data_IF_229752024789
#
_entry.id   IF_229752024789
#
_cell.length_a   1.000
_cell.length_b   1.000
_cell.length_c   1.000
_cell.angle_alpha   90.00
_cell.angle_beta   90.00
_cell.angle_gamma   90.00
#
_symmetry.space_group_name_H-M   'P 1'
#
loop_
_entity.id
_entity.type
_entity.pdbx_description
1 polymer ?
#
# COMPACT_ATOMS: atom_id res chain seq x y z
N UNK A 1 -15.06 -0.06 23.78
CA UNK A 1 -16.91 0.46 23.60
C UNK A 1 -16.72 -0.87 22.32
N UNK A 2 -17.27 -2.06 22.66
CA UNK A 2 -17.36 -2.43 21.49
C UNK A 2 -19.17 -2.49 20.85
N UNK A 3 -19.09 -1.99 19.77
CA UNK A 3 -20.09 -1.50 18.85
C UNK A 3 -19.76 -2.92 17.89
N UNK A 4 -21.15 -3.45 18.76
CA UNK A 4 -21.36 -4.93 17.83
C UNK A 4 -21.56 -4.44 16.42
N UNK A 5 -20.51 -4.58 15.47
CA UNK A 5 -20.77 -4.73 14.12
C UNK A 5 -21.92 -6.18 13.79
N UNK A 6 -23.20 -5.38 13.82
CA UNK A 6 -24.16 -6.87 13.51
C UNK A 6 -24.26 -6.45 11.81
N UNK A 7 -23.54 -7.86 11.44
CA UNK A 7 -24.20 -8.68 10.39
C UNK A 7 -25.39 -8.74 9.98
N UNK A 8 -25.38 -7.48 9.33
CA UNK A 8 -26.99 -6.96 8.67
C UNK A 8 -26.58 -7.37 7.19
N UNK A 9 -26.79 -8.48 6.36
CA UNK A 9 -26.51 -8.23 4.94
C UNK A 9 -28.30 -7.82 4.29
N UNK A 10 -27.98 -6.39 4.20
CA UNK A 10 -29.25 -5.92 3.38
C UNK A 10 -28.44 -6.18 2.16
N UNK A 11 -29.14 -6.95 1.37
CA UNK A 11 -29.39 -7.14 0.37
C UNK A 11 -30.69 -6.71 -0.15
N UNK A 12 -30.93 -6.23 -1.39
CA UNK A 12 -32.16 -5.62 -2.57
C UNK A 12 -32.89 -6.73 -2.61
N UNK A 13 -34.00 -6.73 -1.54
CA UNK A 13 -35.15 -7.42 -1.46
C UNK A 13 -35.88 -6.66 -2.73
N UNK A 14 -36.08 -7.58 -3.91
CA UNK A 14 -36.83 -7.38 -4.84
C UNK A 14 -38.57 -7.44 -4.66
N UNK A 15 -39.26 -8.35 -3.84
CA UNK A 15 -40.22 -9.09 -3.48
C UNK A 15 -40.88 -7.64 -2.35
N UNK A 16 -39.96 -7.37 -1.46
CA UNK A 16 -40.15 -6.49 -0.54
C UNK A 16 -40.68 -4.84 -1.12
N UNK A 17 -39.18 -4.52 -1.77
CA UNK A 17 -39.58 -3.07 -2.56
C UNK A 17 -41.15 -3.57 -3.71
N UNK A 18 -41.13 -4.02 -4.39
CA UNK A 18 -42.28 -4.83 -5.36
C UNK A 18 -43.57 -4.48 -4.17
N UNK A 19 -43.71 -5.16 -2.88
CA UNK A 19 -44.63 -5.12 -1.95
C UNK A 19 -44.96 -3.61 -1.46
N UNK A 20 -44.05 -3.15 -1.47
CA UNK A 20 -44.54 -1.66 -1.05
C UNK A 20 -45.08 -0.96 -2.35
N UNK A 21 -44.66 -1.15 -3.16
CA UNK A 21 -45.03 -0.13 -4.63
C UNK A 21 -46.29 -0.85 -4.59
N UNK A 22 -46.83 -2.03 -4.58
CA UNK A 22 -48.15 -2.61 -4.57
C UNK A 22 -48.93 -1.93 -4.06
N UNK A 23 -48.65 -1.93 -2.56
CA UNK A 23 -49.38 -1.26 -1.38
C UNK A 23 -49.35 0.09 -1.47
N UNK A 24 -49.22 1.40 -2.62
CA UNK A 24 -48.74 2.44 -2.49
C UNK A 24 -48.32 3.08 -1.65
N UNK A 25 -47.16 2.39 -1.19
CA UNK A 25 -46.37 2.64 -0.35
C UNK A 25 -44.86 3.51 -0.80
N UNK A 26 -45.39 4.53 -1.43
CA UNK A 26 -44.26 5.22 -2.19
C UNK A 26 -43.10 5.79 -1.75
N UNK A 27 -43.31 6.83 -0.50
CA UNK A 27 -42.54 6.69 0.19
C UNK A 27 -41.40 6.10 0.42
N UNK A 28 -42.30 4.98 1.16
CA UNK A 28 -41.12 3.66 2.41
C UNK A 28 -40.34 2.96 1.42
N UNK A 29 -40.92 3.33 0.11
CA UNK A 29 -40.23 2.41 -1.33
C UNK A 29 -38.98 3.13 -1.77
N UNK A 30 -39.01 4.24 -2.24
CA UNK A 30 -37.81 5.21 -1.63
C UNK A 30 -36.90 5.33 -0.94
N UNK A 31 -37.38 5.42 0.44
CA UNK A 31 -36.59 5.52 1.57
C UNK A 31 -35.83 4.25 2.05
N UNK A 32 -36.34 3.15 1.41
CA UNK A 32 -35.71 1.64 1.33
C UNK A 32 -34.56 1.58 -0.12
N UNK A 33 -34.99 1.87 -1.24
CA UNK A 33 -33.98 1.95 -1.80
C UNK A 33 -32.89 2.82 -1.63
N UNK A 34 -33.14 4.34 -0.57
CA UNK A 34 -32.24 5.55 -0.83
C UNK A 34 -30.58 4.11 0.52
N UNK A 35 -31.62 3.44 1.01
CA UNK A 35 -30.39 2.52 1.76
C UNK A 35 -28.96 1.40 0.91
N UNK A 36 -29.35 1.59 -0.45
CA UNK A 36 -28.49 0.88 -1.25
C UNK A 36 -27.87 2.12 -2.45
N UNK A 37 -28.51 2.80 -2.85
CA UNK A 37 -28.21 3.76 -3.39
C UNK A 37 -27.71 5.35 -3.04
N UNK A 38 -26.28 5.70 -3.68
CA UNK A 38 -25.89 7.12 -3.13
C UNK A 38 -25.66 7.45 -4.20
N UNK A 39 -25.35 8.64 -3.91
CA UNK A 39 -24.70 9.84 -5.08
C UNK A 39 -23.70 10.47 -4.61
N UNK A 40 -22.58 10.71 -5.43
CA UNK A 40 -21.03 11.94 -5.32
C UNK A 40 -20.83 11.90 -6.15
N UNK A 41 -20.80 13.70 -6.85
CA UNK A 41 -20.41 14.17 -8.09
C UNK A 41 -20.37 13.40 -9.03
N UNK A 42 -21.66 13.18 -9.46
CA UNK A 42 -22.25 12.59 -10.78
C UNK A 42 -21.99 10.79 -10.74
N UNK A 43 -21.20 10.65 -9.61
CA UNK A 43 -21.42 8.98 -9.43
C UNK A 43 -22.27 8.22 -8.48
N UNK A 44 -22.63 7.32 -8.84
CA UNK A 44 -23.60 6.13 -7.93
C UNK A 44 -23.27 5.38 -7.49
N UNK A 45 -22.75 5.19 -6.39
CA UNK A 45 -22.52 3.91 -5.54
C UNK A 45 -23.61 3.25 -4.77
N UNK A 46 -23.18 2.06 -5.26
CA UNK A 46 -24.48 0.75 -5.06
C UNK A 46 -23.44 0.03 -3.35
N UNK A 47 -24.74 -0.23 -2.24
CA UNK A 47 -24.08 -0.99 -1.23
C UNK A 47 -25.03 -2.21 -1.60
N UNK A 48 -23.71 -3.48 -1.27
CA UNK A 48 -24.29 -4.68 -1.53
C UNK A 48 -24.37 -5.54 -0.45
N UNK A 49 -23.75 -4.40 0.97
CA UNK A 49 -24.09 -5.14 2.08
C UNK A 49 -22.83 -5.38 2.87
N UNK A 50 -21.99 -5.47 1.88
CA UNK A 50 -20.48 -5.97 2.21
C UNK A 50 -19.56 -4.09 1.76
N UNK A 51 -19.45 -3.87 0.76
CA UNK A 51 -18.79 -2.62 0.28
C UNK A 51 -20.00 -1.70 -0.68
N UNK A 52 -19.34 -0.65 -1.27
CA UNK A 52 -19.72 0.28 -1.86
C UNK A 52 -19.25 -0.60 -3.36
N UNK A 53 -19.72 -0.64 -4.04
CA UNK A 53 -19.85 -0.51 -5.71
C UNK A 53 -20.05 0.86 -6.62
N UNK A 54 -19.23 1.21 -7.35
CA UNK A 54 -19.17 2.41 -8.05
C UNK A 54 -19.83 1.87 -9.16
N UNK A 55 -20.87 2.46 -9.62
CA UNK A 55 -21.46 2.51 -11.18
C UNK A 55 -21.44 3.59 -11.65
N UNK A 56 -21.86 3.79 -13.33
CA UNK A 56 -22.58 4.65 -13.95
C UNK A 56 -24.01 4.77 -13.30
N UNK A 57 -24.82 5.91 -13.87
CA UNK A 57 -26.30 6.32 -13.71
C UNK A 57 -26.88 5.21 -14.32
N UNK A 58 -26.44 5.10 -15.33
CA UNK A 58 -26.95 4.17 -16.38
C UNK A 58 -27.32 2.19 -15.92
N UNK A 59 -25.59 2.09 -15.17
CA UNK A 59 -25.68 0.42 -14.82
C UNK A 59 -26.37 0.65 -13.30
N UNK A 60 -25.95 1.78 -12.50
CA UNK A 60 -27.19 1.47 -10.91
C UNK A 60 -28.53 1.15 -11.61
N UNK A 61 -28.90 1.67 -12.65
CA UNK A 61 -30.36 1.64 -13.20
C UNK A 61 -30.86 0.20 -13.20
N UNK A 62 -29.99 -0.26 -14.18
CA UNK A 62 -29.96 -1.74 -14.57
C UNK A 62 -29.82 -2.88 -13.16
N UNK A 63 -29.76 -2.33 -12.08
CA UNK A 63 -29.66 -3.52 -10.82
C UNK A 63 -31.25 -3.39 -10.03
N UNK A 64 -32.26 -2.31 -10.80
CA UNK A 64 -33.90 -2.19 -10.52
C UNK A 64 -33.90 -2.96 -11.37
N UNK A 65 -34.76 -3.64 -11.21
CA UNK A 65 -35.66 -4.73 -12.04
C UNK A 65 -36.65 -4.33 -12.69
N UNK A 66 -36.78 -4.43 -14.14
CA UNK A 66 -37.65 -3.67 -14.90
C UNK A 66 -39.06 -3.92 -14.53
N UNK A 67 -39.50 -4.78 -13.73
CA UNK A 67 -41.08 -5.08 -13.54
C UNK A 67 -40.97 -4.98 -12.43
N UNK A 68 -40.53 -3.85 -11.78
CA UNK A 68 -41.13 -2.55 -10.49
C UNK A 68 -41.11 -1.74 -11.05
N UNK A 69 -42.92 -1.40 -10.81
CA UNK A 69 -44.12 -0.48 -11.24
C UNK A 69 -44.72 0.70 -10.44
N UNK A 70 -44.81 1.56 -10.86
CA UNK A 70 -45.32 2.97 -9.57
C UNK A 70 -46.37 3.59 -10.30
N UNK A 71 -47.32 3.55 -9.64
CA UNK A 71 -48.88 4.20 -10.33
C UNK A 71 -48.57 5.62 -10.16
N UNK A 72 -48.36 6.66 -10.94
CA UNK A 72 -48.41 8.19 -10.70
C UNK A 72 -49.50 8.67 -11.59
N UNK A 73 -49.96 9.79 -11.48
CA UNK A 73 -50.68 10.68 -12.27
C UNK A 73 -49.81 11.43 -12.85
N UNK A 74 -49.92 11.04 -14.39
CA UNK A 74 -49.47 12.45 -15.29
C UNK A 74 -50.65 12.57 -16.13
N UNK A 75 -50.02 13.95 -16.87
CA UNK A 75 -51.29 14.54 -18.01
C UNK A 75 -51.05 13.59 -18.54
N UNK A 76 -52.13 13.35 -19.34
CA UNK A 76 -52.66 12.60 -20.91
C UNK A 76 -52.75 13.98 -21.83
N UNK A 77 -51.39 13.76 -22.54
CA UNK A 77 -51.69 14.45 -23.78
C UNK A 77 -52.76 15.13 -24.33
N UNK A 78 -53.64 13.65 -25.04
CA UNK A 78 -54.81 14.14 -25.90
C UNK A 78 -56.00 14.61 -24.76
N UNK A 79 -56.26 14.37 -23.41
CA UNK A 79 -57.62 14.79 -23.07
C UNK A 79 -57.13 15.67 -22.03
N UNK A 80 -56.00 16.19 -22.12
CA UNK A 80 -55.52 17.26 -20.79
C UNK A 80 -55.70 16.81 -18.92
N UNK A 81 -56.18 15.93 -19.02
CA UNK A 81 -56.29 15.65 -17.45
C UNK A 81 -55.63 14.17 -17.08
N UNK A 82 -55.03 14.18 -15.57
CA UNK A 82 -54.21 13.44 -14.72
C UNK A 82 -55.28 12.43 -15.02
N UNK A 83 -54.01 11.39 -15.40
CA UNK A 83 -55.07 9.67 -15.33
C UNK A 83 -53.50 9.12 -14.54
N UNK A 84 -53.86 8.31 -13.88
CA UNK A 84 -53.15 6.89 -13.56
C UNK A 84 -52.59 6.23 -14.25
N UNK A 85 -50.87 6.51 -14.57
CA UNK A 85 -50.60 5.85 -15.54
C UNK A 85 -49.07 4.82 -14.61
N UNK A 86 -48.76 3.54 -15.03
CA UNK A 86 -47.71 2.58 -14.46
C UNK A 86 -46.93 2.73 -15.19
N UNK A 87 -45.68 3.75 -14.48
CA UNK A 87 -44.07 3.99 -14.23
C UNK A 87 -43.24 3.09 -14.26
N UNK A 88 -42.37 2.44 -14.97
CA UNK A 88 -41.44 1.66 -14.54
C UNK A 88 -40.85 2.31 -13.13
N UNK A 89 -40.56 1.55 -12.28
CA UNK A 89 -39.75 1.93 -11.25
C UNK A 89 -38.33 2.91 -11.72
N UNK A 90 -37.51 2.18 -12.89
CA UNK A 90 -36.31 2.62 -13.02
C UNK A 90 -36.50 3.50 -13.96
N UNK A 91 -37.51 3.95 -14.78
CA UNK A 91 -37.74 5.32 -15.49
C UNK A 91 -38.27 6.75 -14.72
N UNK A 92 -38.83 6.06 -13.29
CA UNK A 92 -39.26 7.37 -12.54
C UNK A 92 -38.09 7.48 -11.51
N UNK A 93 -37.09 6.45 -11.25
CA UNK A 93 -35.92 6.84 -10.68
C UNK A 93 -34.64 7.56 -11.68
N UNK A 94 -35.03 7.94 -13.43
CA UNK A 94 -34.31 8.51 -13.93
C UNK A 94 -34.17 9.75 -13.87
N UNK A 95 -35.79 10.24 -13.72
CA UNK A 95 -36.29 11.61 -13.63
C UNK A 95 -36.23 11.83 -12.75
N UNK A 96 -36.46 11.22 -11.12
CA UNK A 96 -36.22 11.63 -9.51
C UNK A 96 -34.98 11.80 -9.29
N UNK A 97 -34.42 13.10 -8.00
CA UNK A 97 -33.66 13.80 -7.35
C UNK A 97 -33.55 12.60 -6.28
N UNK A 98 -33.55 11.49 -6.66
CA UNK A 98 -33.90 10.84 -5.43
C UNK A 98 -32.79 10.01 -5.31
N UNK A 99 -31.75 10.16 -6.31
CA UNK A 99 -30.96 9.40 -6.58
C UNK A 99 -29.54 10.62 -5.69
N UNK A 100 -29.78 11.88 -6.06
CA UNK A 100 -29.12 12.81 -5.95
C UNK A 100 -28.34 12.91 -3.74
N UNK A 101 -28.50 12.24 -3.60
CA UNK A 101 -28.00 12.64 -2.18
C UNK A 101 -26.90 12.67 -2.04
N UNK A 102 -26.25 13.41 -1.59
CA UNK A 102 -24.75 13.19 -1.66
C UNK A 102 -24.16 12.90 -0.40
N UNK A 103 -23.08 11.73 -0.52
CA UNK A 103 -22.54 11.19 0.60
C UNK A 103 -21.13 11.49 0.64
N UNK A 104 -20.23 12.31 1.04
CA UNK A 104 -18.79 11.93 0.77
C UNK A 104 -17.95 10.64 1.07
N UNK A 105 -17.60 9.81 -0.10
CA UNK A 105 -16.89 8.72 -0.37
C UNK A 105 -15.38 9.33 0.60
N UNK A 106 -15.09 8.12 1.39
CA UNK A 106 -13.75 8.14 2.13
C UNK A 106 -13.49 6.53 2.43
N UNK A 107 -12.53 6.12 3.34
CA UNK A 107 -11.55 4.97 3.33
C UNK A 107 -11.56 5.46 4.98
N UNK A 108 -12.07 4.43 6.12
CA UNK A 108 -11.40 4.25 7.29
C UNK A 108 -11.82 2.44 7.70
N UNK A 109 -11.00 2.18 7.97
CA UNK A 109 -10.52 0.40 8.77
C UNK A 109 -11.20 0.34 9.79
N UNK A 110 -11.55 1.45 10.87
CA UNK A 110 -12.76 1.70 12.36
C UNK A 110 -14.08 1.67 11.94
N UNK A 111 -14.68 1.97 10.99
CA UNK A 111 -15.71 2.50 10.73
C UNK A 111 -16.79 2.08 10.22
N UNK A 112 -18.12 1.63 10.33
CA UNK A 112 -19.03 1.13 9.66
C UNK A 112 -19.26 1.56 7.92
N UNK A 113 -20.20 1.11 7.20
CA UNK A 113 -20.10 1.24 5.97
C UNK A 113 -20.61 2.84 5.43
N UNK A 114 -21.51 3.07 6.31
CA UNK A 114 -21.97 4.87 6.17
C UNK A 114 -21.79 4.94 8.18
N UNK A 115 -21.45 6.15 8.27
CA UNK A 115 -21.06 7.09 9.37
C UNK A 115 -20.90 8.30 9.47
N UNK A 116 -21.56 8.70 10.23
CA UNK A 116 -21.76 10.61 10.33
C UNK A 116 -20.02 11.21 11.16
N UNK A 117 -19.90 12.24 10.76
CA UNK A 117 -18.73 13.30 10.88
C UNK A 117 -18.94 14.16 11.35
N UNK A 118 -18.29 15.19 12.21
CA UNK A 118 -18.66 16.43 12.22
C UNK A 118 -17.57 17.39 11.60
N UNK A 119 -17.61 18.19 10.71
CA UNK A 119 -16.51 18.79 10.25
C UNK A 119 -16.40 20.42 10.85
N UNK A 120 -15.57 21.06 10.94
CA UNK A 120 -15.53 22.12 11.09
C UNK A 120 -14.78 22.99 9.70
N UNK A 121 -15.85 24.03 9.03
CA UNK A 121 -15.56 24.59 7.82
C UNK A 121 -15.79 25.92 8.37
N UNK A 122 -14.83 27.10 8.60
CA UNK A 122 -14.30 28.12 8.36
C UNK A 122 -15.46 28.27 10.01
N UNK A 123 -15.16 27.68 11.01
CA UNK A 123 -15.15 27.67 12.61
C UNK A 123 -16.76 27.42 12.88
N UNK A 124 -17.26 27.01 12.03
CA UNK A 124 -18.55 26.40 12.20
C UNK A 124 -18.42 24.63 12.22
N UNK A 125 -19.38 24.09 12.46
CA UNK A 125 -19.13 22.42 12.95
C UNK A 125 -21.00 22.35 12.10
N UNK A 126 -20.34 21.55 11.14
CA UNK A 126 -21.62 20.43 10.19
C UNK A 126 -21.16 19.20 10.18
N UNK A 127 -22.61 18.74 10.24
CA UNK A 127 -22.56 16.58 10.39
C UNK A 127 -22.36 16.48 8.98
N UNK A 128 -21.49 16.23 8.56
CA UNK A 128 -21.39 15.24 7.65
C UNK A 128 -21.87 13.69 7.51
N UNK A 129 -22.03 13.17 6.24
CA UNK A 129 -22.42 11.67 6.11
C UNK A 129 -21.24 10.91 4.76
N UNK A 130 -20.35 10.20 5.25
CA UNK A 130 -19.37 9.02 4.57
C UNK A 130 -20.02 7.95 4.25
N UNK A 131 -19.92 7.71 2.98
CA UNK A 131 -19.75 6.31 1.94
C UNK A 131 -18.59 5.76 2.87
N UNK A 132 -18.10 4.81 3.68
CA UNK A 132 -16.49 3.88 3.36
C UNK A 132 -16.08 3.08 2.99
N UNK A 133 -15.63 3.20 2.06
CA UNK A 133 -14.90 2.80 0.82
C UNK A 133 -14.02 1.44 1.51
N UNK A 134 -14.26 1.44 2.53
CA UNK A 134 -12.99 0.41 3.38
C UNK A 134 -13.00 -1.13 2.76
N UNK A 135 -12.46 -1.89 2.28
CA UNK A 135 -13.04 -3.24 1.94
C UNK A 135 -13.15 -4.36 3.24
N UNK A 136 -14.38 -5.06 2.99
CA UNK A 136 -14.19 -5.07 4.22
C UNK A 136 -12.92 -6.52 4.99
N UNK A 137 -12.89 -7.04 5.78
CA UNK A 137 -11.92 -7.75 7.02
C UNK A 137 -12.37 -9.00 6.78
N UNK A 138 -11.70 -10.21 6.43
CA UNK A 138 -12.30 -11.61 6.57
C UNK A 138 -13.15 -11.79 8.02
N UNK A 139 -14.26 -11.58 7.57
CA UNK A 139 -15.00 -12.00 9.04
C UNK A 139 -15.54 -13.64 9.31
N UNK A 140 -14.78 -14.56 8.45
CA UNK A 140 -14.73 -15.62 8.84
C UNK A 140 -13.77 -16.31 9.50
N UNK A 141 -12.49 -16.01 9.16
CA UNK A 141 -11.47 -15.66 10.57
C UNK A 141 -11.17 -14.67 11.66
N UNK A 142 -11.78 -13.59 11.28
CA UNK A 142 -11.61 -12.54 12.37
C UNK A 142 -13.55 -12.25 12.76
N UNK A 143 -13.54 -13.03 13.81
CA UNK A 143 -15.14 -13.04 14.67
C UNK A 143 -15.74 -12.16 15.29
N UNK A 144 -14.12 -11.26 15.98
CA UNK A 144 -14.57 -10.65 16.80
C UNK A 144 -15.70 -11.04 17.96
N UNK A 145 -15.81 -12.16 17.95
CA UNK A 145 -16.26 -13.01 19.24
C UNK A 145 -15.63 -13.56 20.52
N UNK A 146 -15.49 -13.26 21.62
CA UNK A 146 -14.39 -13.99 22.70
C UNK A 146 -14.73 -15.57 22.77
N UNK A 147 -13.37 -16.02 22.46
CA UNK A 147 -12.68 -17.32 22.69
C UNK A 147 -12.23 -17.49 23.60
N UNK A 148 -11.86 -19.02 24.04
CA UNK A 148 -10.76 -19.57 25.06
C UNK A 148 -9.31 -19.22 24.28
N UNK A 149 -8.51 -18.58 25.11
CA UNK A 149 -7.23 -18.88 24.59
C UNK A 149 -6.35 -20.04 25.36
N UNK A 150 -6.40 -21.33 25.00
CA UNK A 150 -5.43 -22.34 25.35
C UNK A 150 -4.31 -22.65 24.63
N UNK A 151 -3.74 -22.73 25.79
CA UNK A 151 -2.48 -23.58 25.40
C UNK A 151 -1.75 -23.45 24.00
N UNK A 152 -2.82 -24.61 23.53
CA UNK A 152 -2.26 -24.85 21.74
C UNK A 152 -1.98 -23.73 20.97
N UNK A 153 -3.71 -22.78 21.01
CA UNK A 153 -3.60 -21.79 20.05
C UNK A 153 -1.95 -20.77 20.65
N UNK A 154 -2.07 -20.46 21.85
CA UNK A 154 -0.70 -19.61 22.40
C UNK A 154 1.02 -19.97 21.68
N UNK A 155 0.89 -21.83 21.75
CA UNK A 155 1.80 -22.47 21.38
C UNK A 155 1.96 -21.93 19.65
N UNK A 156 0.63 -22.26 18.96
CA UNK A 156 0.89 -22.23 17.60
C UNK A 156 0.66 -20.98 17.54
N UNK A 157 -0.13 -20.14 17.63
CA UNK A 157 0.52 -18.47 17.32
C UNK A 157 1.81 -18.17 17.55
N UNK A 158 3.08 -18.76 18.61
CA UNK A 158 4.46 -18.66 18.57
C UNK A 158 5.08 -18.51 17.43
N UNK A 159 4.55 -19.85 17.05
CA UNK A 159 4.93 -20.13 15.27
C UNK A 159 5.39 -19.22 14.43
N UNK A 160 3.93 -18.22 14.67
CA UNK A 160 3.96 -17.55 13.63
C UNK A 160 5.20 -16.27 13.82
N UNK A 161 5.06 -15.82 15.25
CA UNK A 161 5.94 -14.78 15.73
C UNK A 161 7.73 -15.55 15.59
N UNK A 162 7.91 -17.08 15.72
CA UNK A 162 8.97 -17.55 15.58
C UNK A 162 9.62 -17.61 14.08
N UNK A 163 8.72 -17.62 13.26
CA UNK A 163 9.04 -17.33 12.08
C UNK A 163 9.20 -16.29 11.05
N UNK A 164 8.63 -15.28 11.39
CA UNK A 164 9.04 -14.09 11.50
C UNK A 164 10.27 -13.36 12.58
N UNK A 165 10.58 -13.47 13.26
CA UNK A 165 12.07 -13.74 13.61
C UNK A 165 12.84 -14.01 13.28
N UNK A 166 12.67 -15.34 13.11
CA UNK A 166 14.13 -16.81 12.85
C UNK A 166 14.21 -16.36 11.32
N UNK A 167 13.14 -16.71 10.31
CA UNK A 167 13.11 -16.44 8.50
C UNK A 167 13.22 -15.80 8.60
N UNK A 168 12.20 -14.52 8.44
CA UNK A 168 11.81 -13.62 7.88
C UNK A 168 12.95 -12.03 8.29
N UNK A 169 13.50 -12.01 9.73
CA UNK A 169 14.34 -11.00 10.20
C UNK A 169 15.65 -11.76 10.57
N UNK A 170 16.07 -12.94 10.20
CA UNK A 170 16.96 -13.63 10.62
C UNK A 170 17.92 -13.57 12.11
N UNK A 171 16.73 -13.37 12.89
CA UNK A 171 17.30 -13.31 14.60
C UNK A 171 17.74 -11.45 14.91
N UNK A 172 17.30 -11.11 13.66
CA UNK A 172 17.46 -9.23 14.14
C UNK A 172 16.46 -8.86 14.47
N UNK A 173 16.94 -8.31 15.73
CA UNK A 173 15.70 -7.94 16.98
C UNK A 173 15.00 -6.68 16.27
N UNK A 174 15.78 -5.73 15.87
CA UNK A 174 15.42 -4.02 15.13
C UNK A 174 14.63 -4.58 13.97
N UNK A 175 15.07 -5.51 13.41
CA UNK A 175 14.14 -5.76 11.97
C UNK A 175 12.56 -6.63 12.37
N UNK A 176 12.58 -7.54 13.58
CA UNK A 176 11.56 -8.13 14.08
C UNK A 176 10.52 -7.13 14.40
N UNK A 177 10.64 -6.43 15.32
CA UNK A 177 10.43 -5.24 16.39
C UNK A 177 9.66 -4.06 15.09
N UNK A 178 10.34 -3.99 14.13
CA UNK A 178 10.05 -3.29 12.89
C UNK A 178 8.86 -3.48 12.21
N UNK A 179 9.15 -5.14 11.73
CA UNK A 179 8.18 -5.79 10.96
C UNK A 179 6.81 -6.39 12.08
N UNK A 180 7.09 -6.13 13.42
CA UNK A 180 5.69 -6.29 13.93
C UNK A 180 5.03 -5.13 13.95
N UNK A 181 5.84 -4.10 14.28
CA UNK A 181 5.08 -2.58 14.24
C UNK A 181 4.82 -2.10 12.96
N UNK A 182 4.94 -2.21 11.61
CA UNK A 182 4.65 -2.20 10.60
C UNK A 182 3.15 -3.77 10.33
N UNK A 183 3.09 -4.26 10.44
CA UNK A 183 2.16 -5.43 10.75
C UNK A 183 0.96 -4.53 11.45
N UNK A 184 1.36 -4.36 12.68
CA UNK A 184 0.00 -3.72 13.32
C UNK A 184 -0.45 -2.73 12.67
N UNK A 185 0.38 -1.55 11.91
CA UNK A 185 -0.08 -0.83 11.83
C UNK A 185 -0.71 -0.50 10.13
N UNK A 186 -0.57 -1.54 9.53
CA UNK A 186 -1.07 -1.90 8.07
C UNK A 186 -2.38 -2.82 8.41
N UNK A 187 -2.69 -3.80 9.83
CA UNK A 187 -3.58 -3.88 10.17
C UNK A 187 -5.05 -3.19 10.45
N UNK A 188 -4.60 -1.77 11.17
CA UNK A 188 -5.26 -1.07 11.70
C UNK A 188 -5.52 -0.13 10.46
N UNK A 189 -5.40 -0.06 9.34
CA UNK A 189 -5.31 0.82 8.29
C UNK A 189 -4.36 2.17 8.24
N UNK A 190 -3.10 2.19 9.01
CA UNK A 190 -2.27 3.25 9.49
C UNK A 190 -1.41 3.22 7.93
N UNK A 191 -1.18 4.10 7.35
CA UNK A 191 -0.64 4.91 6.43
C UNK A 191 0.90 4.60 6.53
N UNK A 192 1.43 3.96 6.32
CA UNK A 192 2.95 3.83 6.24
C UNK A 192 3.86 4.90 5.09
N UNK A 193 4.50 4.99 5.03
CA UNK A 193 5.86 5.73 3.66
C UNK A 193 6.72 4.71 3.65
N UNK A 194 6.62 3.70 4.11
CA UNK A 194 7.94 2.49 3.72
C UNK A 194 6.80 1.67 3.28
N UNK A 195 8.02 0.40 2.50
CA UNK A 195 7.96 -0.73 1.52
C UNK A 195 8.63 -1.70 2.20
N UNK A 196 8.04 -2.75 2.75
CA UNK A 196 8.69 -3.84 3.09
C UNK A 196 9.26 -4.65 2.14
N UNK A 197 10.48 -4.89 1.53
CA UNK A 197 10.83 -5.65 0.53
C UNK A 197 11.87 -6.97 1.05
N UNK A 198 11.33 -7.76 0.55
CA UNK A 198 11.54 -9.06 1.15
C UNK A 198 12.08 -9.97 -0.28
N UNK A 199 13.79 -9.69 -0.08
CA UNK A 199 14.48 -10.51 -1.85
C UNK A 199 14.97 -11.75 -0.94
N UNK A 200 14.28 -12.96 -1.30
CA UNK A 200 15.27 -13.98 -0.92
C UNK A 200 15.47 -15.19 -2.14
N UNK A 201 15.92 -15.97 -1.63
CA UNK A 201 15.84 -17.86 -2.88
C UNK A 201 14.56 -18.33 -2.43
N UNK A 202 14.25 -19.00 -3.81
CA UNK A 202 12.70 -19.86 -3.53
C UNK A 202 12.72 -20.86 -2.15
N UNK A 203 11.70 -20.90 -1.49
CA UNK A 203 11.19 -21.36 -0.39
C UNK A 203 11.97 -21.39 0.67
N UNK A 204 12.52 -20.15 1.24
CA UNK A 204 12.45 -19.18 2.38
C UNK A 204 11.42 -19.51 3.21
N UNK A 205 10.02 -19.33 2.95
CA UNK A 205 8.78 -19.35 3.71
C UNK A 205 8.42 -17.71 3.74
N UNK A 206 8.68 -17.12 2.79
CA UNK A 206 8.24 -15.70 2.89
C UNK A 206 7.23 -15.48 2.15
N UNK A 207 6.52 -15.89 1.32
CA UNK A 207 5.15 -16.46 1.15
C UNK A 207 4.40 -16.73 2.60
N UNK A 208 4.54 -17.46 3.18
CA UNK A 208 3.62 -18.29 4.09
C UNK A 208 2.79 -17.00 5.02
N UNK A 209 3.98 -16.25 5.51
CA UNK A 209 3.12 -14.89 5.88
C UNK A 209 2.16 -14.06 5.32
N UNK A 210 2.45 -14.05 3.84
CA UNK A 210 1.79 -13.30 3.04
C UNK A 210 0.32 -13.78 2.86
N UNK A 211 0.72 -15.21 2.60
CA UNK A 211 -0.39 -15.85 2.10
C UNK A 211 -1.24 -16.97 2.71
N UNK A 212 -0.80 -16.89 3.68
CA UNK A 212 -1.47 -18.36 4.68
C UNK A 212 -1.89 -18.15 6.23
N UNK A 213 -1.01 -16.09 6.58
CA UNK A 213 -1.43 -15.26 7.40
C UNK A 213 -2.16 -14.33 7.10
N UNK A 214 -1.19 -13.26 6.75
CA UNK A 214 -2.35 -12.28 6.22
C UNK A 214 -2.95 -12.26 5.05
N UNK A 215 -3.20 -12.81 4.33
CA UNK A 215 -4.37 -12.80 3.29
C UNK A 215 -5.37 -13.30 3.55
N UNK A 216 -5.49 -14.43 4.54
CA UNK A 216 -6.68 -15.16 5.32
C UNK A 216 -7.32 -14.07 6.30
N UNK A 217 -6.14 -13.26 7.12
CA UNK A 217 -6.69 -12.65 8.14
C UNK A 217 -7.60 -11.15 7.25
N UNK A 218 -6.71 -10.69 6.29
CA UNK A 218 -7.14 -8.92 5.67
C UNK A 218 -8.37 -9.48 4.94
N UNK A 219 -8.45 -10.84 4.04
CA UNK A 219 -9.68 -11.01 2.81
C UNK A 219 -9.40 -10.34 2.07
N UNK A 220 -10.51 -9.56 1.22
CA UNK A 220 -10.44 -8.34 0.61
C UNK A 220 -9.44 -7.19 0.61
N UNK A 221 -9.05 -6.92 2.04
CA UNK A 221 -7.94 -5.39 2.44
C UNK A 221 -6.77 -5.78 1.81
N UNK A 222 -6.68 -7.38 1.46
CA UNK A 222 -5.12 -7.78 0.56
C UNK A 222 -5.45 -7.79 -0.65
N UNK A 223 -4.68 -6.66 -1.63
CA UNK A 223 -4.48 -7.19 -2.98
C UNK A 223 -3.36 -7.98 -3.35
N UNK A 224 -3.27 -8.58 -3.83
CA UNK A 224 -1.37 -9.50 -4.62
C UNK A 224 -1.75 -9.61 -6.15
N UNK A 225 -0.65 -9.71 -6.51
CA UNK A 225 -0.34 -8.89 -8.00
C UNK A 225 1.21 -9.12 -8.12
N UNK A 226 1.32 -9.50 -9.41
CA UNK A 226 2.50 -9.14 -10.73
C UNK A 226 2.53 -8.78 -11.67
N UNK A 227 1.59 -7.98 -11.82
CA UNK A 227 1.22 -7.48 -12.63
C UNK A 227 1.67 -5.71 -13.10
N UNK A 228 2.65 -5.81 -13.64
CA UNK A 228 3.22 -4.28 -13.90
C UNK A 228 2.18 -3.01 -14.72
N UNK A 229 1.18 -3.73 -15.27
CA UNK A 229 0.20 -2.90 -15.61
C UNK A 229 -0.89 -2.13 -14.64
N UNK A 230 -1.16 -3.09 -13.72
CA UNK A 230 -1.95 -2.71 -12.11
C UNK A 230 -0.90 -1.89 -11.37
N UNK A 231 0.00 -1.25 -11.65
CA UNK A 231 0.93 -0.49 -10.80
C UNK A 231 0.73 0.57 -11.89
N UNK A 232 0.94 0.67 -13.33
CA UNK A 232 1.63 1.75 -13.92
C UNK A 232 -0.24 2.33 -14.63
N UNK A 233 -0.99 1.38 -14.50
CA UNK A 233 -2.44 1.76 -15.39
C UNK A 233 -3.37 1.81 -14.62
N UNK A 234 -3.87 0.68 -14.39
CA UNK A 234 -5.24 0.14 -13.63
C UNK A 234 -5.32 -0.31 -11.90
N UNK A 235 -5.54 0.55 -11.11
CA UNK A 235 -5.32 0.42 -9.78
C UNK A 235 -6.39 0.64 -8.80
N UNK A 236 -7.82 0.25 -9.81
CA UNK A 236 -8.83 -0.03 -9.26
C UNK A 236 -8.81 -1.04 -8.31
N UNK A 237 -8.14 -2.03 -8.21
CA UNK A 237 -8.19 -3.22 -7.18
C UNK A 237 -7.36 -2.63 -6.22
N UNK A 238 -7.01 -1.54 -5.83
CA UNK A 238 -6.02 -0.93 -4.72
C UNK A 238 -7.09 -0.43 -3.97
N UNK A 239 -8.06 0.10 -4.57
CA UNK A 239 -9.30 0.62 -3.61
C UNK A 239 -9.57 0.07 -2.30
N UNK A 240 -9.84 0.85 -1.28
CA UNK A 240 -10.03 0.14 0.10
C UNK A 240 -9.54 -0.74 0.53
N UNK A 241 -8.05 -1.11 0.06
CA UNK A 241 -7.34 -1.72 0.41
C UNK A 241 -6.16 -1.34 1.60
N UNK A 242 -5.73 -2.44 2.57
CA UNK A 242 -5.08 -1.70 3.43
C UNK A 242 -3.39 -2.13 2.97
N UNK A 243 -3.71 -3.07 2.58
CA UNK A 243 -1.97 -3.94 2.20
C UNK A 243 -2.14 -4.49 0.48
N UNK A 244 -0.96 -4.10 -0.17
CA UNK A 244 -0.69 -4.82 -1.14
C UNK A 244 0.75 -5.05 -1.49
N UNK A 245 0.29 -6.64 -2.24
CA UNK A 245 1.41 -7.01 -2.04
C UNK A 245 1.84 -7.50 -3.46
N UNK A 246 2.90 -7.02 -3.96
CA UNK A 246 3.23 -6.87 -5.49
C UNK A 246 4.21 -8.26 -4.84
N UNK A 247 4.28 -9.33 -6.05
CA UNK A 247 4.82 -10.44 -6.11
C UNK A 247 5.65 -10.92 -7.57
N UNK A 248 6.41 -11.27 -7.06
CA UNK A 248 7.90 -11.29 -8.54
C UNK A 248 7.71 -10.48 -9.40
N UNK A 249 8.05 -9.18 -8.78
CA UNK A 249 8.37 -7.80 -9.84
C UNK A 249 9.76 -8.01 -11.00
N UNK A 250 9.55 -7.74 -12.10
CA UNK A 250 10.63 -7.90 -13.25
C UNK A 250 11.69 -7.06 -12.57
N UNK A 251 12.37 -7.39 -13.14
CA UNK A 251 13.85 -6.62 -12.78
C UNK A 251 13.72 -4.76 -13.12
N UNK A 252 14.16 -4.41 -12.18
CA UNK A 252 14.11 -3.13 -12.34
C UNK A 252 14.37 -2.16 -13.91
N UNK A 253 15.37 -2.58 -14.79
CA UNK A 253 15.84 -2.46 -15.97
C UNK A 253 14.59 -2.63 -16.93
N UNK A 254 14.07 -3.85 -16.90
CA UNK A 254 13.20 -3.81 -17.73
C UNK A 254 11.92 -3.25 -17.80
N UNK A 255 11.36 -1.76 -16.91
CA UNK A 255 10.28 -1.03 -16.74
C UNK A 255 10.54 0.08 -16.51
N UNK A 256 10.66 0.69 -17.58
CA UNK A 256 10.80 2.58 -17.18
C UNK A 256 9.46 2.76 -17.01
N UNK A 257 9.98 3.72 -15.47
CA UNK A 257 8.56 4.15 -14.73
C UNK A 257 8.14 3.68 -13.82
N UNK A 258 8.43 2.48 -13.52
CA UNK A 258 7.73 1.66 -12.81
C UNK A 258 8.32 2.10 -10.90
N UNK A 259 9.86 2.20 -11.08
CA UNK A 259 9.88 2.78 -9.77
C UNK A 259 9.63 4.30 -9.61
N UNK A 260 9.30 5.30 -10.19
CA UNK A 260 8.82 6.60 -10.37
C UNK A 260 7.14 6.49 -9.47
N UNK A 261 6.75 5.34 -10.58
CA UNK A 261 5.54 5.17 -9.63
C UNK A 261 5.18 4.60 -8.57
N UNK A 262 5.91 3.51 -8.29
CA UNK A 262 6.44 2.74 -6.92
C UNK A 262 6.30 3.85 -5.91
N UNK A 263 7.14 5.05 -6.12
CA UNK A 263 7.54 6.26 -5.02
C UNK A 263 6.65 6.64 -4.52
N UNK A 264 5.86 7.07 -6.05
CA UNK A 264 4.50 7.71 -5.32
C UNK A 264 3.16 7.05 -4.64
N UNK A 265 3.31 5.44 -4.94
CA UNK A 265 2.33 4.68 -4.15
C UNK A 265 2.89 4.81 -3.04
N UNK A 266 3.74 4.59 -2.62
CA UNK A 266 4.27 4.39 -1.32
C UNK A 266 4.42 5.95 -0.43
N UNK A 267 4.85 6.77 -0.92
CA UNK A 267 4.32 8.03 -0.24
C UNK A 267 3.29 9.15 -0.34
N UNK A 268 2.85 8.85 -1.33
CA UNK A 268 1.75 10.29 -1.48
C UNK A 268 0.67 9.71 -0.83
N UNK A 269 -0.06 11.00 -0.48
CA UNK A 269 -0.99 10.75 0.53
C UNK A 269 -2.62 10.26 -0.64
N UNK A 270 -2.28 10.33 -1.74
CA UNK A 270 -3.39 9.82 -3.20
C UNK A 270 -2.93 9.37 -4.06
N UNK A 271 -3.59 8.61 -4.68
CA UNK A 271 -3.44 8.06 -5.60
C UNK A 271 -4.30 8.25 -7.27
N UNK A 272 -3.95 8.28 -8.10
CA UNK A 272 -5.21 8.08 -9.23
C UNK A 272 -5.88 6.43 -9.34
N UNK A 273 -7.00 6.28 -8.90
CA UNK A 273 -7.23 4.84 -8.91
C UNK A 273 -8.59 4.80 -10.61
N UNK A 274 -7.78 4.17 -11.05
CA UNK A 274 -8.36 3.78 -12.64
C UNK A 274 -8.67 3.05 -12.87
N UNK A 275 -9.74 1.88 -13.71
CA UNK A 275 -9.91 1.13 -14.25
C UNK A 275 -10.09 0.98 -15.58
N UNK A 276 -9.41 -0.21 -16.17
CA UNK A 276 -10.09 -0.04 -18.04
C UNK A 276 -11.09 0.47 -18.11
N UNK A 277 -10.32 1.42 -19.47
CA UNK A 277 -11.60 2.25 -20.12
C UNK A 277 -12.51 3.29 -19.01
N UNK A 278 -11.69 3.77 -17.83
CA UNK A 278 -12.18 4.93 -17.27
C UNK A 278 -11.13 6.12 -17.38
N UNK A 279 -11.48 7.18 -17.07
CA UNK A 279 -11.12 8.17 -16.66
C UNK A 279 -9.84 8.65 -15.72
N UNK A 280 -10.12 7.15 -14.59
CA UNK A 280 -9.68 7.17 -12.87
C UNK A 280 -10.17 8.66 -12.29
N UNK A 281 -9.74 8.48 -11.08
CA UNK A 281 -10.22 9.62 -10.16
C UNK A 281 -9.24 9.40 -8.50
N UNK A 282 -8.88 10.52 -8.59
CA UNK A 282 -8.09 10.35 -7.11
C UNK A 282 -8.75 10.01 -6.10
N UNK A 283 -7.93 9.07 -5.14
CA UNK A 283 -8.56 8.47 -4.10
C UNK A 283 -7.77 8.20 -2.77
N UNK A 284 -8.00 8.48 -1.41
CA UNK A 284 -7.33 8.82 -0.34
C UNK A 284 -6.36 7.20 -0.52
N UNK A 285 -4.90 7.35 -0.06
CA UNK A 285 -4.17 6.29 -0.33
C UNK A 285 -3.92 5.64 1.07
N UNK A 286 -4.40 4.54 1.45
CA UNK A 286 -4.48 4.17 2.48
C UNK A 286 -3.64 2.33 2.86
N UNK A 287 -3.36 2.03 1.70
CA UNK A 287 -2.91 0.84 1.56
C UNK A 287 -0.94 1.13 2.08
N UNK A 288 -0.04 -0.29 2.53
CA UNK A 288 0.98 -0.24 2.99
C UNK A 288 1.73 -1.16 1.58
N UNK A 289 2.75 -1.06 1.53
CA UNK A 289 3.05 -2.03 0.43
C UNK A 289 4.42 -2.74 0.43
N UNK A 290 3.85 -4.19 0.66
CA UNK A 290 5.36 -5.56 0.46
C UNK A 290 5.59 -5.80 -0.69
N UNK A 291 7.10 -5.62 -0.69
CA UNK A 291 7.58 -6.15 -2.33
C UNK A 291 8.06 -7.62 -1.97
N UNK A 292 7.58 -8.56 -2.64
CA UNK A 292 8.33 -10.52 -2.90
C UNK A 292 9.05 -10.08 -4.01
N UNK A 293 10.22 -10.50 -4.07
CA UNK A 293 11.03 -10.53 -5.18
C UNK A 293 12.16 -12.11 -4.98
N UNK A 294 12.75 -12.67 -5.95
CA UNK A 294 13.51 -13.48 -5.51
C UNK A 294 15.02 -12.53 -6.90
N UNK A 295 14.66 -11.57 -7.91
CA UNK A 295 15.12 -10.85 -8.40
C UNK A 295 15.47 -9.72 -7.78
N UNK A 296 16.49 -8.84 -8.66
CA UNK A 296 16.81 -7.60 -8.22
C UNK A 296 15.80 -6.37 -8.62
N UNK A 297 14.96 -6.74 -7.94
CA UNK A 297 13.55 -6.02 -8.61
C UNK A 297 13.40 -3.77 -8.27
N UNK A 298 14.58 -4.20 -7.39
CA UNK A 298 14.66 -2.33 -6.69
C UNK A 298 16.11 -1.56 -6.79
N UNK A 299 16.37 -0.49 -7.38
CA UNK A 299 17.30 -0.43 -6.84
C UNK A 299 17.62 1.03 -5.84
N UNK A 300 17.96 0.54 -4.78
CA UNK A 300 18.15 1.91 -4.08
C UNK A 300 19.14 3.09 -3.92
N UNK A 301 19.03 3.61 -4.91
CA UNK A 301 20.05 4.88 -5.22
C UNK A 301 19.61 5.80 -3.71
N UNK A 302 19.91 7.38 -3.82
CA UNK A 302 20.01 8.15 -2.67
C UNK A 302 18.63 8.76 -2.66
N UNK A 303 18.22 8.69 -3.54
CA UNK A 303 16.68 9.87 -3.50
C UNK A 303 15.67 8.69 -3.00
N UNK A 304 16.05 6.95 -3.27
CA UNK A 304 15.23 6.39 -2.82
C UNK A 304 15.59 4.88 -1.35
N UNK A 305 16.30 4.93 -1.57
CA UNK A 305 17.14 4.22 -0.09
C UNK A 305 15.87 4.15 1.23
N UNK A 306 15.44 5.85 1.71
CA UNK A 306 14.84 5.56 3.36
C UNK A 306 13.34 4.99 2.89
N UNK A 307 13.17 4.67 1.37
CA UNK A 307 11.46 4.07 1.30
C UNK A 307 11.07 2.59 1.78
N UNK A 308 12.69 1.75 1.59
CA UNK A 308 12.33 0.35 1.83
C UNK A 308 13.08 -0.27 2.52
N UNK A 309 12.44 -0.84 3.06
CA UNK A 309 12.94 -2.23 4.45
C UNK A 309 13.38 -3.01 3.59
N UNK A 310 14.55 -3.28 3.40
CA UNK A 310 14.80 -4.55 3.06
C UNK A 310 15.20 -5.42 4.18
N UNK A 311 15.04 -6.48 4.14
CA UNK A 311 15.01 -7.40 5.37
C UNK A 311 16.23 -8.81 4.44
N UNK A 312 16.79 -9.30 5.69
CA UNK A 312 17.49 -10.03 5.38
C UNK A 312 17.03 -11.35 5.72
N UNK A 313 16.93 -12.17 4.81
CA UNK A 313 15.37 -13.64 4.87
C UNK A 313 16.72 -14.56 5.08
N UNK A 314 16.94 -15.83 6.30
CA UNK A 314 17.60 -16.69 6.30
C UNK A 314 17.07 -17.83 5.78
N UNK A 315 17.78 -18.50 5.04
CA UNK A 315 18.17 -19.24 4.37
C UNK A 315 18.33 -20.60 5.50
N UNK A 316 18.12 -20.52 6.59
CA UNK A 316 18.03 -22.03 7.38
C UNK A 316 17.35 -23.20 7.46
N UNK A 317 16.11 -22.29 6.57
CA UNK A 317 15.37 -23.33 7.00
C UNK A 317 14.61 -23.99 5.66
N UNK A 318 15.33 -23.54 4.55
CA UNK A 318 15.27 -23.96 3.19
C UNK A 318 15.31 -25.62 3.12
N UNK A 319 14.42 -26.44 3.08
CA UNK A 319 14.12 -27.90 2.81
C UNK A 319 13.89 -28.87 4.21
N UNK A 320 13.63 -27.81 5.50
CA UNK A 320 13.57 -28.45 6.57
C UNK A 320 11.61 -28.26 6.11
N UNK A 321 11.07 -29.64 5.43
CA UNK A 321 9.70 -29.43 5.67
C UNK A 321 9.10 -30.25 6.80
N UNK A 322 9.31 -30.27 7.99
CA UNK A 322 9.22 -30.69 9.11
C UNK A 322 8.35 -29.51 9.63
N UNK A 323 9.49 -28.80 9.59
CA UNK A 323 9.77 -26.93 10.23
C UNK A 323 8.40 -26.26 9.17
N UNK A 324 8.09 -26.00 8.15
CA UNK A 324 7.28 -25.94 7.12
C UNK A 324 5.78 -26.69 7.51
N UNK A 325 6.03 -27.86 7.63
CA UNK A 325 4.57 -29.21 7.81
C UNK A 325 3.86 -28.44 9.82
N UNK A 326 5.00 -28.17 10.54
CA UNK A 326 4.36 -27.65 11.43
C UNK A 326 3.86 -26.74 11.20
N UNK A 327 4.09 -25.21 11.06
CA UNK A 327 3.87 -24.10 10.60
C UNK A 327 3.04 -23.54 9.90
N UNK A 328 2.54 -24.72 9.08
CA UNK A 328 1.24 -24.72 8.20
C UNK A 328 0.02 -25.45 8.85
N UNK A 329 0.25 -26.52 9.81
CA UNK A 329 -0.58 -26.99 10.69
C UNK A 329 -1.07 -26.05 11.90
N UNK A 330 -0.22 -25.27 12.32
CA UNK A 330 -0.68 -24.14 12.99
C UNK A 330 -1.91 -23.20 12.39
N UNK A 331 -1.58 -22.79 11.38
CA UNK A 331 -2.11 -21.11 10.40
C UNK A 331 -3.46 -22.10 9.90
N UNK A 332 -3.47 -22.92 10.07
CA UNK A 332 -5.09 -23.69 9.42
C UNK A 332 -6.06 -22.96 10.11
N UNK A 333 -5.67 -23.38 11.56
CA UNK A 333 -6.81 -22.60 12.93
C UNK A 333 -6.77 -21.19 12.98
N UNK A 334 -8.07 -21.05 12.47
CA UNK A 334 -8.65 -19.71 12.40
C UNK A 334 -8.76 -18.79 13.36
N UNK A 335 -8.85 -19.72 14.67
CA UNK A 335 -8.57 -19.01 16.63
C UNK A 335 -7.16 -18.77 16.53
N UNK A 336 -6.05 -18.90 16.00
CA UNK A 336 -4.71 -18.89 15.78
C UNK A 336 -4.54 -17.82 14.96
N UNK A 337 -5.16 -17.53 13.56
CA UNK A 337 -4.86 -16.19 13.10
C UNK A 337 -5.50 -15.22 13.35
N UNK A 338 -6.92 -15.31 14.51
CA UNK A 338 -7.37 -14.60 15.11
C UNK A 338 -6.50 -13.92 16.63
N UNK A 339 -5.71 -14.99 17.46
CA UNK A 339 -5.21 -14.63 18.47
C UNK A 339 -3.96 -13.80 17.77
N UNK A 340 -3.33 -14.25 17.05
CA UNK A 340 -1.82 -13.38 16.34
C UNK A 340 -2.87 -12.15 15.37
N UNK A 341 -4.11 -11.53 15.22
CA UNK A 341 -4.72 -10.49 14.52
C UNK A 341 -4.99 -9.45 16.05
N UNK A 342 -5.53 -10.17 17.30
CA UNK A 342 -5.60 -9.45 18.36
C UNK A 342 -4.72 -9.37 18.89
N UNK A 343 -3.21 -9.74 19.16
CA UNK A 343 -1.96 -9.58 19.72
C UNK A 343 -1.42 -8.32 18.81
N UNK A 344 -2.07 -8.28 17.52
CA UNK A 344 -1.32 -7.09 16.51
C UNK A 344 -2.12 -5.91 16.61
N UNK A 345 -3.30 -6.24 17.11
CA UNK A 345 -4.53 -5.05 16.99
C UNK A 345 -3.62 -4.18 18.59
N UNK A 346 -3.55 -5.05 19.88
CA UNK A 346 -2.64 -4.79 20.94
C UNK A 346 -1.67 -3.60 20.90
N UNK A 347 -0.87 -4.72 20.23
CA UNK A 347 0.45 -3.69 19.51
C UNK A 347 0.75 -2.45 19.72
N UNK A 348 -0.51 -1.91 18.37
CA UNK A 348 -0.77 -0.95 17.62
C UNK A 348 -1.17 -0.08 18.46
N UNK A 349 -2.32 -0.17 19.35
CA UNK A 349 -2.53 0.67 20.73
C UNK A 349 -1.58 1.50 21.63
N UNK A 350 -0.45 1.08 21.79
CA UNK A 350 1.09 0.71 22.38
C UNK A 350 1.34 2.05 21.71
N UNK A 351 1.87 1.76 20.14
CA UNK A 351 2.59 2.47 19.22
C UNK A 351 2.16 2.89 18.39
N UNK A 352 0.80 3.73 18.71
CA UNK A 352 0.40 4.33 17.50
C UNK A 352 0.72 5.69 17.56
N UNK A 353 1.16 6.51 18.77
CA UNK A 353 1.77 7.57 19.31
C UNK A 353 3.29 7.82 19.24
N UNK A 354 3.97 7.16 19.39
CA UNK A 354 5.39 6.86 19.74
C UNK A 354 5.95 6.13 18.86
N UNK A 355 5.89 5.19 17.80
CA UNK A 355 6.77 4.58 16.86
C UNK A 355 6.65 5.52 15.63
N UNK A 356 8.33 5.73 15.42
CA UNK A 356 8.51 6.13 14.07
C UNK A 356 9.16 5.67 13.09
N UNK A 357 8.49 5.30 12.00
CA UNK A 357 9.14 4.22 10.88
C UNK A 357 10.12 4.86 10.32
N UNK A 358 10.52 6.30 10.39
CA UNK A 358 11.74 6.42 9.87
C UNK A 358 12.90 6.14 10.53
N UNK A 359 12.73 5.54 11.65
CA UNK A 359 13.79 4.55 12.45
C UNK A 359 14.15 3.31 11.86
N UNK A 360 14.42 3.23 10.55
CA UNK A 360 14.78 2.16 9.78
C UNK A 360 15.88 1.36 10.57
N UNK A 361 15.66 -0.13 10.50
CA UNK A 361 16.98 -1.02 10.58
C UNK A 361 17.64 -1.41 9.66
N UNK A 362 19.14 -1.61 10.29
CA UNK A 362 20.30 -1.37 9.27
C UNK A 362 20.19 -2.93 8.95
N UNK A 363 20.10 -3.87 7.54
CA UNK A 363 20.33 -4.94 7.25
C UNK A 363 21.66 -4.94 5.98
N UNK A 364 21.83 -6.04 5.96
CA UNK A 364 23.01 -6.15 5.12
C UNK A 364 22.41 -6.12 3.72
N UNK A 365 21.50 -6.95 3.93
CA UNK A 365 20.42 -6.61 2.13
C UNK A 365 20.45 -5.40 1.36
N UNK A 366 20.23 -4.77 2.88
CA UNK A 366 20.12 -2.82 2.45
C UNK A 366 21.65 -2.25 1.80
N UNK A 367 22.61 -2.56 2.93
CA UNK A 367 23.60 -2.22 2.70
C UNK A 367 24.29 -2.42 1.34
N UNK A 368 24.21 -3.90 0.49
CA UNK A 368 24.49 -4.29 -0.62
C UNK A 368 23.92 -3.47 -1.65
N UNK A 369 22.77 -3.03 -1.70
CA UNK A 369 21.83 -2.67 -3.00
C UNK A 369 22.12 -0.54 -2.75
N UNK A 370 22.53 -0.52 -1.85
CA UNK A 370 23.02 0.71 -1.59
C UNK A 370 24.17 0.92 -2.50
N UNK A 371 25.27 0.07 -2.06
CA UNK A 371 26.72 0.40 -3.01
C UNK A 371 26.71 -0.47 -4.19
N UNK A 372 25.96 -1.08 -4.48
CA UNK A 372 25.44 -1.58 -6.16
C UNK A 372 24.83 -0.34 -6.84
N UNK A 373 23.40 0.53 -5.88
CA UNK A 373 23.19 1.61 -6.85
C UNK A 373 23.78 2.88 -6.66
N UNK A 374 25.44 2.87 -6.31
CA UNK A 374 26.12 3.87 -6.21
C UNK A 374 26.11 4.16 -7.54
N UNK A 375 26.21 5.90 -7.59
CA UNK A 375 26.51 6.41 -9.24
C UNK A 375 28.21 5.72 -9.53
N UNK A 376 28.52 5.66 -10.65
CA UNK A 376 29.40 5.08 -11.33
C UNK A 376 30.98 5.89 -10.86
N UNK A 377 30.68 7.68 -11.15
CA UNK A 377 31.74 8.42 -10.15
C UNK A 377 32.07 7.60 -8.35
N UNK A 378 31.29 7.39 -8.13
CA UNK A 378 31.80 6.60 -6.28
C UNK A 378 32.23 5.61 -6.47
N UNK A 379 31.76 4.48 -7.44
CA UNK A 379 32.14 3.15 -7.96
C UNK A 379 33.54 3.44 -8.85
N UNK A 380 34.05 4.20 -9.06
CA UNK A 380 35.18 5.23 -10.02
C UNK A 380 36.09 4.72 -8.51
N UNK A 381 36.00 6.03 -7.64
CA UNK A 381 36.43 6.32 -6.61
C UNK A 381 36.63 5.45 -5.43
N UNK A 382 35.76 4.16 -5.24
CA UNK A 382 35.70 3.31 -4.50
C UNK A 382 37.20 2.28 -4.86
N UNK A 383 36.93 2.31 -6.23
CA UNK A 383 37.83 1.10 -6.74
C UNK A 383 39.17 1.65 -7.53
N UNK A 384 39.85 2.96 -7.32
CA UNK A 384 40.84 3.75 -7.71
C UNK A 384 41.21 4.47 -6.49
N UNK A 385 40.87 4.64 -5.54
CA UNK A 385 41.21 5.37 -4.37
C UNK A 385 41.04 4.76 -3.01
N UNK A 386 39.78 3.91 -2.99
CA UNK A 386 39.85 3.64 -1.63
C UNK A 386 40.76 1.87 -1.62
N UNK A 387 40.44 1.78 -2.15
CA UNK A 387 40.57 0.15 -2.36
C UNK A 387 42.37 -0.07 -2.55
N UNK A 388 42.53 0.75 -3.44
CA UNK A 388 43.95 0.88 -3.32
C UNK A 388 44.73 1.86 -2.22
N UNK A 389 44.17 1.74 -1.23
CA UNK A 389 44.61 2.68 -0.02
C UNK A 389 45.43 4.27 -0.25
N UNK A 390 45.00 4.86 -1.41
CA UNK A 390 44.78 6.37 -1.94
C UNK A 390 44.24 7.14 -1.46
N UNK A 391 44.81 8.56 -1.25
CA UNK A 391 44.04 10.22 -1.62
C UNK A 391 43.96 10.42 -2.90
N UNK A 392 42.80 11.61 -2.89
CA UNK A 392 42.81 12.21 -4.17
C UNK A 392 43.74 13.31 -4.59
N UNK A 393 44.78 13.27 -5.22
CA UNK A 393 45.73 14.42 -5.01
C UNK A 393 46.07 14.67 -6.71
N UNK A 394 44.87 15.59 -7.15
CA UNK A 394 45.19 15.54 -9.28
C UNK A 394 44.49 16.61 -9.64
N UNK A 395 44.83 17.23 -10.79
CA UNK A 395 44.27 17.99 -11.40
C UNK A 395 42.88 17.71 -12.04
N UNK A 396 41.83 18.58 -11.96
CA UNK A 396 40.74 18.74 -12.15
C UNK A 396 40.20 17.39 -13.61
N UNK A 397 41.01 18.66 -14.74
CA UNK A 397 41.00 17.77 -16.04
C UNK A 397 41.65 16.47 -15.96
N UNK A 398 43.19 15.63 -15.09
CA UNK A 398 43.24 14.50 -15.62
C UNK A 398 42.52 13.39 -14.73
N UNK A 399 41.72 13.82 -13.72
CA UNK A 399 40.69 12.90 -13.03
C UNK A 399 39.73 12.92 -13.98
N UNK A 400 39.16 13.45 -14.57
CA UNK A 400 38.12 13.64 -15.40
C UNK A 400 38.10 12.78 -16.51
N UNK A 401 39.59 13.02 -17.11
CA UNK A 401 40.26 12.43 -17.93
C UNK A 401 40.36 10.49 -18.24
N UNK A 402 40.94 9.90 -16.73
CA UNK A 402 41.09 9.08 -15.84
C UNK A 402 39.46 8.24 -15.50
N UNK A 403 38.87 8.84 -15.48
CA UNK A 403 37.30 8.87 -14.72
C UNK A 403 36.94 8.28 -16.32
N UNK A 404 36.96 8.97 -17.33
CA UNK A 404 36.11 8.33 -18.28
C UNK A 404 36.59 7.29 -19.74
N UNK A 405 37.70 7.46 -19.33
CA UNK A 405 38.70 6.63 -19.62
C UNK A 405 38.42 5.09 -19.47
N UNK A 406 38.37 5.01 -18.34
CA UNK A 406 38.05 3.63 -17.26
C UNK A 406 36.42 3.42 -16.96
N UNK A 407 35.24 4.13 -16.80
CA UNK A 407 34.07 3.90 -16.69
C UNK A 407 33.50 4.00 -18.01
N UNK A 408 33.97 4.80 -18.99
CA UNK A 408 33.13 4.95 -20.10
C UNK A 408 31.53 6.09 -20.06
N UNK A 409 32.00 6.54 -18.82
CA UNK A 409 30.64 7.46 -18.31
C UNK A 409 30.88 8.59 -19.35
N UNK A 410 29.55 9.19 -19.80
CA UNK A 410 28.84 10.32 -20.28
C UNK A 410 28.66 11.52 -20.11
N UNK A 411 28.91 11.43 -18.21
CA UNK A 411 28.28 12.57 -17.40
C UNK A 411 29.35 13.94 -17.43
N UNK A 412 28.69 14.81 -17.43
CA UNK A 412 28.72 16.05 -17.69
C UNK A 412 30.21 16.56 -16.53
N UNK A 413 31.18 17.07 -17.17
CA UNK A 413 32.14 17.87 -16.27
C UNK A 413 31.53 18.80 -15.20
N UNK A 414 30.61 19.51 -15.39
CA UNK A 414 30.02 20.15 -14.13
C UNK A 414 29.13 19.34 -13.70
N UNK A 415 28.69 18.14 -13.75
CA UNK A 415 27.63 17.76 -12.54
C UNK A 415 28.61 16.27 -12.23
N UNK A 416 29.64 16.03 -12.90
CA UNK A 416 30.92 15.47 -11.71
C UNK A 416 30.94 16.04 -10.42
N UNK A 417 31.54 17.61 -10.96
CA UNK A 417 31.71 18.53 -10.16
C UNK A 417 31.04 18.86 -8.94
N UNK A 418 29.42 18.87 -9.62
CA UNK A 418 28.62 19.21 -8.50
C UNK A 418 28.57 18.01 -7.26
N UNK A 419 28.68 16.42 -8.08
CA UNK A 419 28.79 15.08 -7.31
C UNK A 419 29.60 15.03 -6.00
N UNK A 420 30.83 15.40 -6.67
CA UNK A 420 32.36 15.31 -5.63
C UNK A 420 32.32 16.74 -4.34
N UNK A 421 31.77 17.75 -5.14
CA UNK A 421 31.05 18.79 -4.02
C UNK A 421 30.28 18.62 -3.13
N UNK A 422 29.09 17.38 -3.02
CA UNK A 422 27.71 16.81 -2.59
C UNK A 422 28.92 16.10 -1.60
N UNK A 423 29.67 15.48 -1.68
CA UNK A 423 30.33 15.02 -0.34
C UNK A 423 31.93 15.20 0.22
N UNK A 424 31.57 16.58 -0.09
CA UNK A 424 32.68 17.55 0.65
C UNK A 424 34.29 17.96 -0.13
N UNK A 425 34.45 17.06 -1.22
CA UNK A 425 35.51 17.26 -1.93
C UNK A 425 35.19 18.62 -3.26
N UNK A 426 35.98 19.65 -2.93
CA UNK A 426 35.85 20.95 -3.69
C UNK A 426 37.44 21.16 -4.18
N UNK A 427 37.22 21.36 -5.42
CA UNK A 427 38.59 21.89 -6.26
C UNK A 427 39.15 23.26 -5.92
N UNK A 428 40.45 23.16 -5.85
CA UNK A 428 41.20 24.12 -5.35
C UNK A 428 41.99 24.58 -6.65
N UNK A 429 41.99 26.32 -6.12
CA UNK A 429 42.90 26.56 -7.89
C UNK A 429 44.04 26.75 -7.30
N UNK A 430 45.11 26.07 -8.44
CA UNK A 430 46.19 26.23 -8.42
C UNK A 430 47.57 27.60 -9.11
N UNK A 431 48.08 27.72 -8.35
CA UNK A 431 49.18 29.16 -8.61
C UNK A 431 49.54 29.37 -9.57
N UNK A 432 49.39 30.94 -10.47
CA UNK A 432 49.87 30.82 -11.93
C UNK A 432 48.96 30.42 -12.82
N UNK A 433 47.79 30.31 -12.38
CA UNK A 433 46.31 29.95 -13.50
C UNK A 433 46.34 28.60 -14.13
N UNK A 434 47.60 27.52 -13.27
CA UNK A 434 47.84 26.07 -13.90
C UNK A 434 45.93 25.42 -14.00
N UNK A 435 44.79 25.80 -13.75
CA UNK A 435 43.89 25.30 -13.70
C UNK A 435 43.43 25.08 -12.04
N UNK A 436 42.68 23.99 -11.87
CA UNK A 436 42.50 23.51 -10.60
C UNK A 436 42.52 21.98 -10.26
N UNK A 437 42.45 21.47 -8.69
CA UNK A 437 42.97 20.57 -8.29
C UNK A 437 41.99 19.96 -7.00
N UNK A 438 41.41 18.68 -7.36
CA UNK A 438 41.31 18.00 -6.61
C UNK A 438 42.10 17.63 -5.20
N UNK A 439 41.34 17.27 -4.01
CA UNK A 439 42.57 17.32 -3.33
C UNK A 439 42.22 16.72 -1.95
N UNK A 440 42.11 15.67 -1.65
CA UNK A 440 41.60 14.70 -0.42
C UNK A 440 42.43 14.03 0.42
N UNK A 441 42.91 13.60 1.47
CA UNK A 441 43.48 12.37 1.98
C UNK A 441 42.89 11.43 2.24
N UNK A 442 43.63 10.26 2.19
CA UNK A 442 42.94 8.74 2.46
C UNK A 442 41.95 8.53 3.53
N UNK A 443 42.54 8.98 4.57
CA UNK A 443 41.50 9.12 5.74
C UNK A 443 39.96 10.02 5.86
N UNK A 444 40.23 11.08 5.00
CA UNK A 444 38.99 12.13 4.75
C UNK A 444 38.25 11.37 3.92
N UNK A 445 38.88 10.29 2.88
CA UNK A 445 38.02 10.12 1.67
C UNK A 445 37.07 8.97 2.41
N UNK A 446 38.04 7.87 2.94
CA UNK A 446 37.79 6.56 3.52
C UNK A 446 36.55 7.11 4.64
N UNK A 447 36.73 7.77 5.41
CA UNK A 447 35.65 8.60 6.75
C UNK A 447 34.45 8.88 5.50
N UNK A 448 34.33 9.95 4.67
CA UNK A 448 33.26 10.23 3.98
C UNK A 448 32.55 8.68 3.31
N UNK A 449 33.11 8.03 2.83
CA UNK A 449 32.87 6.66 2.58
C UNK A 449 31.76 5.65 3.48
N UNK A 450 32.59 5.75 4.68
CA UNK A 450 32.34 4.83 5.57
C UNK A 450 31.17 5.58 6.58
N UNK A 451 30.83 7.02 6.44
CA UNK A 451 29.92 7.95 7.45
C UNK A 451 28.97 7.56 6.02
N UNK A 452 29.34 7.45 5.03
CA UNK A 452 27.70 7.21 3.95
C UNK A 452 27.27 5.93 3.87
N UNK A 453 27.75 4.34 4.49
CA UNK A 453 28.00 3.24 4.45
C UNK A 453 28.17 2.89 3.06
N UNK A 454 29.09 3.59 2.57
CA UNK A 454 29.56 2.76 0.77
C UNK A 454 30.52 1.70 0.82
N UNK A 455 31.07 1.66 1.82
CA UNK A 455 31.98 0.30 2.11
C UNK A 455 31.75 -0.68 2.57
N UNK A 456 31.97 -1.65 2.04
CA UNK A 456 32.08 -2.92 2.57
C UNK A 456 32.82 -3.33 4.60
N UNK A 457 32.58 -3.87 5.36
CA UNK A 457 33.64 -4.17 6.47
C UNK A 457 34.44 -4.80 6.35
N UNK A 458 34.64 -5.02 5.49
CA UNK A 458 36.07 -6.36 4.92
C UNK A 458 36.99 -5.70 3.96
N UNK A 459 37.21 -4.26 4.19
CA UNK A 459 38.14 -3.46 3.82
C UNK A 459 39.01 -3.31 4.98
N UNK A 460 39.90 -3.83 5.46
CA UNK A 460 41.32 -3.77 6.33
C UNK A 460 42.19 -3.48 5.94
#
# INVERSE_FOLDING_TARGET
MNSQISKVNIRFDRLHCKNLLETEQIEQAKQYIRQFFFSYQNKIFYNDGISFILYTREDALKLIPNDLKISMLKPNELTKKYEKQDVSLKDYLKESEFLNTEHTPTIDFNKPLIFTKTINIRGHDFIDTFLNMAKPINYNVITGKPFEKTQEIINNTKLIYNHLENSLCSKNKDCYEYVLNFIACTLNGRKLRKCLYLQSKERSGKGIILNDVLKPILGTRMYKTNSVESILKYTKNFEGCCLINFDELPHSADYKGVQDKLKGLITEPTFNCRDMYSSGYDQVNTFNIILTTNNDAVSLSQSNNSRYICLDISEENIGNNDYFKALSKAIKSNHVLENFYNDMMERYKTICQIWNEDIMPETETRRLKIIEALPQLYKYMKEEFILKNTGIDQRTDLFLEEYKLITKDKTSPQKIGRMLKEIGIVSNKLSNNAGYKYKISKEDLLKVFTDKKWIDETID
#
